data_IF_848674508475
#
_entry.id   IF_848674508475
#
_cell.length_a   1.000
_cell.length_b   1.000
_cell.length_c   1.000
_cell.angle_alpha   90.00
_cell.angle_beta   90.00
_cell.angle_gamma   90.00
#
_symmetry.space_group_name_H-M   'P 1'
#
loop_
_entity.id
_entity.type
_entity.pdbx_description
1 polymer ?
#
# COMPACT_ATOMS: atom_id res chain seq x y z
N UNK A 1 -69.40 7.17 7.36
CA UNK A 1 -68.35 6.59 6.76
C UNK A 1 -67.35 8.16 6.54
N UNK A 2 -66.75 7.37 7.81
CA UNK A 2 -65.68 8.87 8.60
C UNK A 2 -64.64 8.78 8.17
N UNK A 3 -64.44 9.63 7.03
CA UNK A 3 -62.54 9.90 6.52
C UNK A 3 -61.67 10.13 7.69
N UNK A 4 -60.61 8.70 8.19
CA UNK A 4 -59.49 8.82 9.07
C UNK A 4 -58.28 8.94 7.90
N UNK A 5 -57.74 10.35 7.53
CA UNK A 5 -56.01 10.76 7.03
C UNK A 5 -55.02 9.89 7.87
N UNK A 6 -54.11 9.12 7.67
CA UNK A 6 -53.49 8.73 8.30
C UNK A 6 -52.01 9.46 8.26
N UNK A 7 -51.69 10.25 8.65
CA UNK A 7 -50.40 11.18 8.86
C UNK A 7 -49.16 10.61 8.29
N UNK A 8 -48.71 10.48 7.60
CA UNK A 8 -47.33 9.95 6.78
C UNK A 8 -46.48 10.98 7.60
N UNK A 9 -45.64 10.56 8.77
CA UNK A 9 -44.58 11.00 9.26
C UNK A 9 -43.10 10.05 8.69
N UNK A 10 -42.93 10.42 7.63
CA UNK A 10 -41.50 10.05 6.73
C UNK A 10 -40.51 10.92 8.00
N UNK A 11 -39.90 9.80 9.20
CA UNK A 11 -38.59 10.05 9.67
C UNK A 11 -37.47 10.67 9.14
N UNK A 12 -36.69 11.36 9.54
CA UNK A 12 -36.13 12.28 9.25
C UNK A 12 -34.31 11.26 9.36
N UNK A 13 -33.85 11.39 7.77
CA UNK A 13 -32.59 10.33 7.64
C UNK A 13 -31.12 11.14 8.77
N UNK A 14 -31.30 10.13 9.84
CA UNK A 14 -29.94 10.77 10.80
C UNK A 14 -28.57 10.22 9.91
N UNK A 15 -28.18 11.24 9.49
CA UNK A 15 -26.79 11.38 8.62
C UNK A 15 -25.47 10.43 9.87
N UNK A 16 -25.51 9.58 9.61
CA UNK A 16 -24.86 8.57 10.05
C UNK A 16 -23.16 8.89 9.54
N UNK A 17 -22.64 9.73 10.29
CA UNK A 17 -21.25 10.12 9.93
C UNK A 17 -20.32 9.10 9.23
N UNK A 18 -19.68 8.96 8.08
CA UNK A 18 -18.93 7.73 7.49
C UNK A 18 -17.65 7.72 7.79
N UNK A 19 -17.72 6.46 8.49
CA UNK A 19 -16.92 6.14 8.88
C UNK A 19 -15.51 5.70 8.38
N UNK A 20 -14.67 6.06 7.96
CA UNK A 20 -13.41 6.46 7.25
C UNK A 20 -13.06 5.03 6.51
N UNK A 21 -13.07 4.88 5.88
CA UNK A 21 -13.28 3.27 5.12
C UNK A 21 -11.63 3.44 4.96
N UNK A 22 -10.97 2.63 5.82
CA UNK A 22 -9.55 2.29 5.84
C UNK A 22 -9.46 1.24 5.04
N UNK A 23 -10.41 0.31 4.73
CA UNK A 23 -9.83 -0.60 3.70
C UNK A 23 -10.41 -0.22 2.06
N UNK A 24 -10.91 0.61 1.78
CA UNK A 24 -11.05 1.36 0.51
C UNK A 24 -10.06 1.93 -0.09
N UNK A 25 -9.38 2.48 1.90
CA UNK A 25 -8.00 3.29 1.44
C UNK A 25 -6.93 2.55 0.63
N UNK A 26 -6.78 1.42 1.84
CA UNK A 26 -5.59 0.29 1.63
C UNK A 26 -5.24 -0.10 0.08
N UNK A 27 -6.99 -0.01 -0.41
CA UNK A 27 -7.19 -0.49 -2.29
C UNK A 27 -7.37 0.16 -2.89
N UNK A 28 -7.01 1.56 -2.51
CA UNK A 28 -7.05 2.77 -3.70
C UNK A 28 -5.73 2.55 -4.48
N UNK A 29 -5.18 3.54 -5.33
CA UNK A 29 -4.38 3.40 -6.30
C UNK A 29 -3.60 4.32 -5.34
N UNK A 30 -2.00 3.86 -5.34
CA UNK A 30 -1.32 4.71 -4.97
C UNK A 30 -0.75 6.05 -4.77
N UNK A 31 -1.31 6.86 -4.06
CA UNK A 31 -1.28 8.93 -4.06
C UNK A 31 -0.01 8.91 -3.70
N UNK A 32 1.05 9.36 -4.49
CA UNK A 32 2.52 9.32 -4.20
C UNK A 32 2.53 11.18 -3.61
N UNK A 33 1.86 11.47 -3.64
CA UNK A 33 1.88 12.85 -2.81
C UNK A 33 1.06 12.89 -1.73
N UNK A 34 0.22 12.59 -1.50
CA UNK A 34 -0.24 12.44 0.53
C UNK A 34 0.79 12.68 1.30
N UNK A 35 0.44 14.24 1.37
CA UNK A 35 1.34 14.54 2.99
C UNK A 35 1.86 13.62 4.07
N UNK A 36 3.07 13.24 3.91
CA UNK A 36 3.71 12.30 5.20
C UNK A 36 3.68 13.06 6.69
N UNK A 37 3.15 12.87 7.21
CA UNK A 37 2.42 13.42 9.04
C UNK A 37 3.66 12.99 9.56
N UNK A 38 4.86 14.16 10.17
CA UNK A 38 5.51 13.33 11.13
C UNK A 38 5.56 12.40 12.59
N UNK A 39 5.82 11.15 12.50
CA UNK A 39 5.58 10.62 13.36
C UNK A 39 6.54 11.07 14.79
N UNK A 40 7.11 12.00 14.82
CA UNK A 40 7.68 12.22 16.31
C UNK A 40 6.71 13.21 17.08
N UNK A 41 6.14 13.81 16.86
CA UNK A 41 5.18 14.87 17.38
C UNK A 41 3.67 14.14 17.57
N UNK A 42 3.22 13.07 17.12
CA UNK A 42 2.34 12.26 17.82
C UNK A 42 2.86 10.83 19.13
N UNK A 43 3.98 10.57 18.51
CA UNK A 43 4.82 9.94 19.61
C UNK A 43 5.09 10.28 21.01
N UNK A 44 5.68 11.58 20.55
CA UNK A 44 5.76 12.49 21.56
C UNK A 44 4.32 12.93 22.33
N UNK A 45 3.51 13.34 21.87
CA UNK A 45 2.32 13.57 22.84
C UNK A 45 1.34 12.45 23.37
N UNK A 46 1.74 10.99 22.59
CA UNK A 46 1.20 9.80 23.38
C UNK A 46 1.76 9.73 24.69
N UNK A 47 3.25 9.63 24.51
CA UNK A 47 4.09 9.22 25.67
C UNK A 47 4.19 10.66 26.58
N UNK A 48 3.38 11.84 26.29
CA UNK A 48 3.80 12.74 27.60
C UNK A 48 3.12 12.42 28.99
N UNK A 49 3.03 12.80 30.27
CA UNK A 49 2.38 12.90 31.49
C UNK A 49 1.54 12.74 31.01
N UNK A 50 0.71 14.06 30.93
CA UNK A 50 -0.86 13.82 30.53
C UNK A 50 -1.33 14.22 28.56
N UNK A 51 -1.40 13.10 28.27
CA UNK A 51 -1.22 13.36 26.72
C UNK A 51 -2.98 13.84 26.58
N UNK A 52 -2.74 15.05 25.03
CA UNK A 52 -3.45 15.80 24.95
C UNK A 52 -4.92 14.67 24.04
N UNK A 53 -5.86 14.97 24.57
CA UNK A 53 -7.42 13.81 24.39
C UNK A 53 -7.27 14.03 22.47
N UNK A 54 -7.14 14.96 22.11
CA UNK A 54 -6.49 14.23 20.46
C UNK A 54 -5.03 14.58 20.23
N UNK A 55 -4.79 13.40 19.44
CA UNK A 55 -3.04 13.15 19.12
C UNK A 55 -3.03 13.56 17.64
N UNK A 56 -1.62 14.63 17.71
CA UNK A 56 -1.44 15.33 15.81
C UNK A 56 -1.61 14.09 15.18
N UNK A 57 -2.02 14.32 14.34
CA UNK A 57 -2.16 13.15 12.49
C UNK A 57 -0.87 12.28 12.77
N UNK A 58 -1.11 10.84 12.69
CA UNK A 58 0.00 9.68 12.34
C UNK A 58 -0.20 9.79 10.77
N UNK A 59 1.11 8.90 10.82
CA UNK A 59 1.36 8.48 9.44
C UNK A 59 0.07 7.50 9.12
N UNK A 60 0.03 7.90 7.63
CA UNK A 60 -1.38 7.06 6.85
C UNK A 60 -0.42 6.07 6.02
N UNK A 61 -0.30 4.78 7.02
CA UNK A 61 0.20 3.34 6.44
C UNK A 61 -0.82 2.80 5.40
N UNK A 62 -1.87 3.10 5.56
CA UNK A 62 -2.75 2.70 4.43
C UNK A 62 -2.29 3.06 2.99
N UNK A 63 -2.26 3.92 3.20
CA UNK A 63 -1.62 4.82 1.69
C UNK A 63 0.09 4.38 1.26
N UNK A 64 0.86 3.68 2.24
CA UNK A 64 2.35 3.23 2.14
C UNK A 64 2.23 1.74 1.52
N UNK A 65 1.51 0.63 2.37
CA UNK A 65 1.60 -0.45 2.46
C UNK A 65 1.11 -0.98 0.76
N UNK A 66 1.89 -2.03 0.47
CA UNK A 66 1.45 -2.63 -0.68
C UNK A 66 1.01 -3.85 -0.53
N UNK A 67 -0.22 -3.35 -1.14
CA UNK A 67 -1.74 -4.47 -1.29
C UNK A 67 -1.67 -5.00 -2.62
N UNK A 68 -1.49 -6.67 -2.79
CA UNK A 68 -1.46 -7.06 -4.09
C UNK A 68 -1.17 -8.44 -4.33
N UNK A 69 -1.41 -9.13 -5.31
CA UNK A 69 -0.88 -10.82 -5.76
C UNK A 69 0.25 -10.88 -6.87
N UNK A 70 0.92 -11.62 -6.76
CA UNK A 70 1.88 -12.09 -8.03
C UNK A 70 1.27 -12.90 -9.13
N UNK A 71 1.43 -11.90 -10.24
CA UNK A 71 0.98 -12.08 -11.56
C UNK A 71 1.34 -13.90 -11.62
N UNK A 72 2.10 -14.52 -10.88
CA UNK A 72 2.01 -15.72 -11.10
C UNK A 72 2.86 -16.30 -9.44
N UNK A 73 1.66 -16.42 -9.33
CA UNK A 73 1.69 -17.17 -7.95
C UNK A 73 2.88 -18.82 -7.59
N UNK A 74 3.90 -18.32 -6.68
CA UNK A 74 4.33 -19.59 -6.44
C UNK A 74 4.25 -20.66 -5.82
N UNK A 75 2.93 -20.72 -4.73
CA UNK A 75 1.93 -21.64 -4.29
C UNK A 75 0.91 -21.69 -5.07
N UNK A 76 0.38 -22.69 -4.87
CA UNK A 76 -1.03 -23.27 -5.27
C UNK A 76 -2.59 -22.80 -4.90
N UNK A 77 -2.11 -22.24 -3.59
CA UNK A 77 -3.02 -21.28 -2.76
C UNK A 77 -3.57 -20.04 -3.35
N UNK A 78 -4.48 -19.55 -3.12
CA UNK A 78 -4.86 -18.02 -3.46
C UNK A 78 -3.94 -17.25 -2.06
N UNK A 79 -2.58 -16.51 -2.39
CA UNK A 79 -2.66 -15.57 -1.11
C UNK A 79 -1.88 -14.37 -1.55
N UNK A 80 -2.41 -13.10 -0.95
CA UNK A 80 -2.49 -12.04 -0.92
C UNK A 80 -1.20 -11.10 0.18
N UNK A 81 -0.65 -10.15 -0.71
CA UNK A 81 0.94 -9.90 -0.11
C UNK A 81 0.29 -8.51 0.38
N UNK A 82 0.53 -8.09 2.08
CA UNK A 82 0.17 -7.23 2.46
C UNK A 82 1.61 -6.79 3.17
N UNK A 83 2.86 -6.07 2.51
CA UNK A 83 3.83 -5.81 2.66
C UNK A 83 4.19 -3.97 2.76
N UNK A 84 5.23 -4.04 3.80
CA UNK A 84 5.84 -2.64 3.45
C UNK A 84 6.60 -2.04 2.34
N UNK A 85 6.91 -1.22 1.92
CA UNK A 85 7.30 -0.96 0.64
C UNK A 85 9.28 -0.70 1.30
N UNK A 86 9.67 -1.00 2.24
CA UNK A 86 11.38 -0.92 2.52
C UNK A 86 12.29 -1.79 1.52
N UNK A 87 11.23 -2.85 1.45
CA UNK A 87 12.13 -4.04 0.53
C UNK A 87 13.84 -4.20 1.07
N UNK A 88 14.06 -3.78 2.22
CA UNK A 88 15.23 -3.85 2.85
C UNK A 88 15.81 -5.35 3.89
N UNK A 89 15.06 -6.00 3.89
CA UNK A 89 14.89 -7.91 4.39
C UNK A 89 16.43 -8.46 3.98
N UNK A 90 16.88 -9.07 5.38
CA UNK A 90 18.04 -10.06 4.72
C UNK A 90 17.77 -11.11 3.94
N UNK A 91 16.29 -11.76 4.22
CA UNK A 91 15.85 -12.76 3.35
C UNK A 91 15.63 -12.41 2.15
N UNK A 92 16.09 -11.03 1.46
CA UNK A 92 15.86 -11.04 0.10
C UNK A 92 17.52 -11.32 -0.01
N UNK A 93 17.41 -12.85 -1.04
CA UNK A 93 18.68 -12.60 -1.49
C UNK A 93 18.79 -13.13 -3.37
N UNK A 94 18.29 -13.37 -3.96
CA UNK A 94 17.74 -13.41 -5.48
C UNK A 94 17.26 -12.21 -5.95
N UNK A 95 17.38 -11.75 -7.46
CA UNK A 95 16.77 -10.88 -8.02
C UNK A 95 14.98 -11.13 -8.43
N UNK A 96 15.00 -12.22 -8.64
CA UNK A 96 13.03 -12.51 -8.58
C UNK A 96 12.13 -11.81 -7.37
N UNK A 97 13.50 -12.15 -5.95
CA UNK A 97 12.83 -11.75 -4.79
C UNK A 97 12.22 -10.05 -4.58
N UNK A 98 13.52 -9.31 -5.29
CA UNK A 98 12.78 -7.88 -5.32
C UNK A 98 12.43 -7.43 -6.58
N UNK A 99 12.07 -7.97 -7.88
CA UNK A 99 11.60 -7.59 -9.23
C UNK A 99 10.00 -8.33 -8.74
N UNK A 100 10.03 -9.43 -8.23
CA UNK A 100 8.27 -9.81 -7.96
C UNK A 100 7.48 -8.68 -6.97
N UNK A 101 8.14 -7.99 -6.21
CA UNK A 101 7.60 -6.87 -5.32
C UNK A 101 7.50 -5.49 -6.43
N UNK A 102 8.22 -5.19 -6.83
CA UNK A 102 8.95 -3.87 -7.54
C UNK A 102 8.79 -3.91 -9.13
N UNK A 103 8.23 -4.46 -9.90
CA UNK A 103 7.84 -4.64 -11.22
C UNK A 103 6.51 -4.95 -11.61
N UNK A 104 5.91 -4.93 -12.59
CA UNK A 104 4.42 -4.95 -12.71
C UNK A 104 3.90 -6.77 -12.62
N UNK A 105 4.96 -7.50 -12.11
CA UNK A 105 4.90 -8.79 -11.68
C UNK A 105 3.67 -8.82 -10.25
N UNK A 106 4.06 -7.40 -9.59
CA UNK A 106 3.60 -7.24 -8.70
C UNK A 106 2.21 -6.63 -9.32
N UNK A 107 1.10 -7.51 -9.00
CA UNK A 107 0.04 -6.46 -9.31
C UNK A 107 -1.16 -6.38 -8.36
N UNK A 108 -1.34 -5.09 -8.18
CA UNK A 108 -1.98 -4.28 -6.68
C UNK A 108 -3.41 -4.71 -7.09
N UNK A 109 -4.06 -5.15 -5.75
CA UNK A 109 -5.52 -5.51 -5.29
C UNK A 109 -6.85 -4.40 -6.18
N UNK A 110 -5.85 -3.28 -6.34
CA UNK A 110 -6.58 -2.17 -6.78
C UNK A 110 -7.03 -2.03 -8.36
N UNK A 111 -6.26 -3.13 -8.86
CA UNK A 111 -6.27 -3.01 -10.79
C UNK A 111 -7.50 -3.90 -10.82
N UNK A 112 -7.94 -5.05 -9.88
CA UNK A 112 -8.50 -6.21 -10.67
C UNK A 112 -9.87 -5.33 -10.51
N UNK A 113 -10.78 -5.86 -11.52
CA UNK A 113 -10.37 -7.02 -12.69
C UNK A 113 -9.25 -6.20 -13.52
N UNK A 114 -8.80 -7.00 -13.86
CA UNK A 114 -7.65 -6.36 -15.30
C UNK A 114 -8.13 -6.63 -16.61
N UNK A 115 -8.22 -5.75 -17.37
CA UNK A 115 -8.64 -5.42 -18.18
C UNK A 115 -8.24 -6.76 -19.54
N UNK A 116 -9.47 -7.27 -20.63
CA UNK A 116 -9.02 -8.31 -21.24
C UNK A 116 -7.77 -8.38 -21.82
N UNK A 117 -7.13 -7.35 -22.49
CA UNK A 117 -6.04 -7.62 -23.23
C UNK A 117 -4.81 -7.00 -22.37
N UNK A 118 -4.72 -7.06 -21.01
CA UNK A 118 -3.85 -6.47 -19.95
C UNK A 118 -2.38 -6.97 -20.31
N UNK A 119 -1.07 -7.08 -20.96
CA UNK A 119 -0.29 -7.57 -20.98
C UNK A 119 0.11 -8.41 -19.55
N UNK A 120 -0.18 -7.90 -18.57
CA UNK A 120 0.01 -8.23 -17.39
C UNK A 120 -0.54 -9.62 -17.24
N UNK A 121 -1.13 -10.13 -17.64
CA UNK A 121 -1.57 -11.91 -17.97
C UNK A 121 -0.86 -12.76 -18.61
N UNK A 122 -0.01 -12.37 -19.62
CA UNK A 122 0.68 -12.61 -20.13
C UNK A 122 2.53 -13.19 -19.56
N UNK A 123 2.48 -14.72 -19.49
CA UNK A 123 3.56 -15.32 -19.09
C UNK A 123 4.69 -14.89 -19.50
N UNK A 124 4.93 -14.57 -20.51
CA UNK A 124 6.45 -14.05 -21.11
C UNK A 124 6.58 -12.47 -21.01
N UNK A 125 6.20 -11.89 -21.09
CA UNK A 125 5.79 -10.21 -19.99
C UNK A 125 6.30 -10.36 -18.40
N UNK A 126 5.44 -11.36 -17.90
CA UNK A 126 6.27 -11.67 -16.24
C UNK A 126 7.15 -12.24 -16.78
N UNK A 127 7.37 -13.03 -16.85
CA UNK A 127 9.03 -13.15 -16.84
C UNK A 127 9.79 -12.28 -17.05
N UNK A 128 9.76 -11.17 -18.36
CA UNK A 128 10.49 -10.65 -18.11
C UNK A 128 10.38 -9.27 -17.32
N UNK A 129 9.87 -9.47 -17.02
CA UNK A 129 9.68 -8.26 -15.49
C UNK A 129 10.58 -8.74 -14.37
N UNK A 130 10.89 -10.10 -14.27
CA UNK A 130 11.28 -10.55 -13.48
C UNK A 130 12.74 -10.76 -13.07
N UNK A 131 12.45 -10.37 -14.67
CA UNK A 131 14.77 -10.19 -15.19
C UNK A 131 15.29 -8.87 -15.48
N UNK A 132 14.23 -8.01 -15.18
CA UNK A 132 15.08 -6.05 -15.37
C UNK A 132 15.48 -5.97 -14.34
N UNK A 133 16.64 -5.01 -14.79
CA UNK A 133 17.73 -4.20 -13.94
C UNK A 133 16.91 -3.83 -12.48
N UNK A 134 17.73 -3.56 -11.77
CA UNK A 134 17.20 -3.26 -10.29
C UNK A 134 16.58 -1.58 -10.30
N UNK A 135 15.95 -1.04 -10.46
CA UNK A 135 15.34 0.24 -9.85
C UNK A 135 14.61 0.49 -8.55
N UNK A 136 15.48 1.38 -7.63
CA UNK A 136 14.51 1.78 -6.30
C UNK A 136 13.26 1.93 -6.56
N UNK A 137 12.45 1.25 -5.52
CA UNK A 137 10.94 1.72 -5.16
C UNK A 137 10.84 3.42 -4.70
N UNK A 138 11.43 3.80 -4.31
CA UNK A 138 11.50 5.02 -3.47
C UNK A 138 11.98 6.43 -4.17
N UNK A 139 12.87 6.49 -4.84
CA UNK A 139 14.33 7.63 -5.66
C UNK A 139 14.19 6.94 -7.15
N UNK A 140 13.86 5.80 -7.49
CA UNK A 140 13.81 5.53 -8.72
C UNK A 140 14.86 4.92 -9.61
N UNK A 141 16.17 5.36 -8.97
CA UNK A 141 17.83 4.98 -8.96
C UNK A 141 17.82 3.75 -10.03
N UNK A 142 18.79 3.48 -10.98
CA UNK A 142 18.92 2.50 -11.69
C UNK A 142 20.45 2.26 -10.76
N UNK A 143 20.29 0.76 -10.53
CA UNK A 143 21.29 -0.55 -10.36
C UNK A 143 21.99 -1.44 -11.21
N UNK A 144 21.20 -1.60 -12.27
CA UNK A 144 21.39 -2.59 -13.22
C UNK A 144 21.39 -4.16 -12.83
N UNK A 145 21.90 -4.68 -12.83
CA UNK A 145 22.42 -6.01 -12.27
C UNK A 145 23.48 -5.93 -10.64
N UNK A 146 23.56 -4.91 -10.13
CA UNK A 146 24.48 -4.76 -8.78
C UNK A 146 23.45 -5.07 -7.99
N UNK A 147 23.02 -6.11 -6.91
CA UNK A 147 22.39 -6.60 -6.23
C UNK A 147 22.77 -5.97 -4.68
N UNK A 148 23.94 -6.00 -4.49
CA UNK A 148 24.74 -5.38 -3.31
C UNK A 148 24.56 -3.82 -3.33
N UNK A 149 25.17 -3.08 -4.12
CA UNK A 149 24.37 -1.61 -4.32
C UNK A 149 23.16 -1.20 -4.18
N UNK A 150 22.37 -2.15 -4.23
CA UNK A 150 21.29 -2.23 -4.19
C UNK A 150 20.37 -2.41 -2.67
N UNK A 151 20.93 -3.53 -2.06
CA UNK A 151 20.62 -3.35 -0.56
C UNK A 151 21.33 -2.54 0.52
N UNK A 152 22.33 -1.85 -0.21
CA UNK A 152 23.04 -0.81 0.72
C UNK A 152 22.12 -0.04 0.47
N UNK A 153 22.16 0.91 -0.61
CA UNK A 153 21.46 1.46 -0.96
C UNK A 153 19.62 1.51 -0.19
N UNK A 154 18.90 0.46 -0.10
CA UNK A 154 17.56 0.34 0.51
C UNK A 154 17.50 0.03 1.85
N UNK A 155 19.10 -0.01 2.44
CA UNK A 155 18.88 0.09 4.10
C UNK A 155 19.04 2.18 4.54
N UNK A 156 19.42 2.63 3.33
CA UNK A 156 19.61 3.92 3.67
C UNK A 156 18.35 4.56 3.26
N UNK A 157 17.24 4.06 2.16
CA UNK A 157 16.23 4.87 2.13
C UNK A 157 15.38 4.08 3.51
N UNK A 158 15.49 2.86 4.00
CA UNK A 158 15.06 2.08 5.12
C UNK A 158 15.11 3.64 6.26
N UNK A 159 16.69 3.82 6.84
CA UNK A 159 16.72 4.27 7.55
C UNK A 159 15.72 6.15 7.32
N UNK A 160 16.10 6.54 6.29
CA UNK A 160 15.21 8.15 6.23
C UNK A 160 13.41 7.55 6.33
N UNK A 161 13.18 6.74 5.26
CA UNK A 161 11.65 6.38 5.93
C UNK A 161 11.07 5.99 7.51
N UNK A 162 12.61 5.36 8.23
CA UNK A 162 12.05 5.34 9.50
C UNK A 162 11.98 6.42 10.37
N UNK A 163 12.62 7.79 10.12
CA UNK A 163 12.57 9.40 10.36
C UNK A 163 11.11 10.21 9.97
N UNK A 164 10.88 10.00 8.71
CA UNK A 164 9.49 10.50 8.42
C UNK A 164 8.80 10.05 9.57
#
# INVERSE_FOLDING_TARGET
MEDTQADDQSLSASTVPKKRDAFAQLMSPRDSTRSRQPKPARISAMNAPDPPAELPPGRDFASELKVGIHAHPSMNQLHIHIISPDMSRDTMRHRKHYNSFNTDFFIPLADFPLHRDDPRKTIAYQNDNLKKDFQCWRCGRMFGNKFKELKDHLKRELDEWKRE
#
